data_IF_569285372308
#
_entry.id   IF_569285372308
#
_cell.length_a   1.000
_cell.length_b   1.000
_cell.length_c   1.000
_cell.angle_alpha   90.00
_cell.angle_beta   90.00
_cell.angle_gamma   90.00
#
_symmetry.space_group_name_H-M   'P 1'
#
loop_
_entity.id
_entity.type
_entity.pdbx_description
1 polymer ?
#
# COMPACT_ATOMS: atom_id res chain seq x y z
N UNK A 1 -79.15 -2.81 -28.07
CA UNK A 1 -79.19 -1.26 -27.57
C UNK A 1 -78.73 -1.38 -26.07
N UNK A 2 -76.99 -2.17 -25.89
CA UNK A 2 -76.56 -1.06 -25.28
C UNK A 2 -76.81 -0.90 -23.78
N UNK A 3 -75.87 -1.11 -22.75
CA UNK A 3 -74.43 -0.97 -22.81
C UNK A 3 -73.83 -1.99 -21.90
N UNK A 4 -72.87 -2.48 -21.67
CA UNK A 4 -72.17 -3.91 -21.10
C UNK A 4 -70.94 -2.96 -20.43
N UNK A 5 -70.26 -3.43 -19.57
CA UNK A 5 -68.97 -3.02 -18.79
C UNK A 5 -68.02 -2.11 -18.79
N UNK A 6 -67.86 -1.91 -17.27
CA UNK A 6 -66.32 -1.22 -17.01
C UNK A 6 -65.95 -1.65 -16.00
N UNK A 7 -65.17 -2.17 -15.54
CA UNK A 7 -64.40 -2.72 -14.39
C UNK A 7 -62.85 -3.01 -14.40
N UNK A 8 -61.97 -2.45 -14.77
CA UNK A 8 -60.53 -3.28 -15.69
C UNK A 8 -60.06 -4.13 -14.11
N UNK A 9 -59.51 -5.17 -14.53
CA UNK A 9 -58.64 -6.11 -14.16
C UNK A 9 -57.10 -6.01 -13.68
N UNK A 10 -57.04 -6.54 -12.92
CA UNK A 10 -55.52 -6.62 -12.14
C UNK A 10 -54.46 -7.09 -13.45
N UNK A 11 -53.50 -6.38 -13.39
CA UNK A 11 -52.11 -6.96 -14.26
C UNK A 11 -51.13 -5.95 -13.14
N UNK A 12 -50.66 -7.72 -12.90
CA UNK A 12 -49.13 -7.58 -12.21
C UNK A 12 -47.90 -8.22 -13.09
N UNK A 13 -47.05 -6.85 -13.37
CA UNK A 13 -46.11 -6.85 -13.79
C UNK A 13 -45.27 -6.81 -13.07
N UNK A 14 -44.41 -8.34 -12.28
CA UNK A 14 -43.71 -8.36 -11.93
C UNK A 14 -42.00 -8.20 -12.82
N UNK A 15 -41.43 -7.02 -12.39
CA UNK A 15 -39.86 -6.74 -13.34
C UNK A 15 -39.21 -6.98 -12.16
N UNK A 16 -38.32 -7.98 -12.53
CA UNK A 16 -37.01 -8.19 -12.01
C UNK A 16 -35.94 -7.22 -12.07
N UNK A 17 -35.53 -6.45 -11.19
CA UNK A 17 -34.43 -5.27 -11.53
C UNK A 17 -33.09 -5.81 -10.67
N UNK A 18 -32.50 -6.76 -10.61
CA UNK A 18 -31.29 -6.51 -9.38
C UNK A 18 -30.08 -5.90 -9.55
N UNK A 19 -30.75 -4.66 -8.95
CA UNK A 19 -29.88 -3.83 -8.96
C UNK A 19 -28.59 -4.02 -7.46
N UNK A 20 -27.47 -4.20 -7.80
CA UNK A 20 -26.15 -4.21 -7.85
C UNK A 20 -26.00 -3.03 -5.95
N UNK A 21 -25.65 -3.95 -5.24
CA UNK A 21 -25.48 -3.18 -4.01
C UNK A 21 -24.09 -3.11 -3.23
N UNK A 22 -23.13 -1.87 -3.84
CA UNK A 22 -22.25 -1.72 -3.53
C UNK A 22 -22.23 -0.73 -2.00
N UNK A 23 -21.75 -0.81 -1.21
CA UNK A 23 -21.55 -0.52 -0.20
C UNK A 23 -20.82 0.91 0.15
N UNK A 24 -21.85 1.68 0.48
CA UNK A 24 -21.24 3.15 0.73
C UNK A 24 -21.13 3.37 2.05
N UNK A 25 -19.70 3.45 1.86
CA UNK A 25 -19.11 3.80 3.49
C UNK A 25 -19.62 5.28 3.96
N UNK A 26 -20.57 4.99 4.77
CA UNK A 26 -20.82 6.40 6.09
C UNK A 26 -19.87 7.17 6.33
N UNK A 27 -19.88 8.05 5.81
CA UNK A 27 -18.81 9.09 5.94
C UNK A 27 -19.67 9.78 7.45
N UNK A 28 -19.37 9.62 8.15
CA UNK A 28 -19.89 10.75 9.33
C UNK A 28 -19.71 12.47 9.95
N UNK A 29 -20.49 13.43 9.33
CA UNK A 29 -20.52 14.61 8.74
C UNK A 29 -19.18 15.31 9.66
N UNK A 30 -18.16 15.48 9.28
CA UNK A 30 -17.10 16.46 10.71
C UNK A 30 -17.37 17.56 10.32
N UNK A 31 -17.67 18.19 11.42
CA UNK A 31 -17.89 19.61 11.82
C UNK A 31 -17.49 20.77 11.12
N UNK A 32 -18.45 21.72 10.09
CA UNK A 32 -17.12 22.82 9.70
C UNK A 32 -16.94 23.87 10.58
N UNK A 33 -15.79 23.66 10.85
CA UNK A 33 -14.89 24.52 12.24
C UNK A 33 -13.66 23.92 11.88
N UNK A 34 -12.63 24.07 10.99
CA UNK A 34 -11.50 23.94 11.67
C UNK A 34 -10.93 25.16 10.36
N UNK A 35 -10.04 25.86 11.05
CA UNK A 35 -9.67 26.74 10.23
C UNK A 35 -8.94 26.67 9.03
N UNK A 36 -9.46 27.55 7.82
CA UNK A 36 -8.88 27.43 6.49
C UNK A 36 -7.79 29.20 6.52
N UNK A 37 -6.55 28.69 6.05
CA UNK A 37 -5.69 29.89 6.37
C UNK A 37 -6.53 31.63 5.00
N UNK A 38 -6.48 32.35 5.36
CA UNK A 38 -7.58 33.23 5.07
C UNK A 38 -6.76 33.80 3.75
N UNK A 39 -6.88 33.13 2.70
CA UNK A 39 -6.42 33.13 1.33
C UNK A 39 -7.41 32.31 0.55
N UNK A 40 -8.19 33.37 -0.77
CA UNK A 40 -9.06 32.24 -1.58
C UNK A 40 -8.84 32.00 -2.39
N UNK A 41 -7.48 30.87 -2.15
CA UNK A 41 -7.30 29.83 -3.30
C UNK A 41 -7.92 29.07 -3.75
N UNK A 42 -7.78 28.75 -5.71
CA UNK A 42 -8.52 27.78 -5.61
C UNK A 42 -8.61 26.71 -5.16
N UNK A 43 -9.59 25.69 -5.40
CA UNK A 43 -9.27 24.09 -5.00
C UNK A 43 -8.58 23.44 -5.52
N UNK A 44 -7.97 23.55 -7.15
CA UNK A 44 -6.73 23.10 -7.26
C UNK A 44 -5.10 23.71 -6.92
N UNK A 45 -4.90 24.83 -6.89
CA UNK A 45 -4.69 25.59 -6.33
C UNK A 45 -4.12 25.25 -4.96
N UNK A 46 -4.65 25.21 -4.00
CA UNK A 46 -5.19 24.19 -2.36
C UNK A 46 -4.17 23.04 -2.87
N UNK A 47 -4.74 22.23 -3.40
CA UNK A 47 -3.92 20.99 -3.28
C UNK A 47 -2.92 20.98 -3.78
N UNK A 48 -2.32 21.41 -4.61
CA UNK A 48 -0.54 21.94 -5.21
C UNK A 48 -0.13 22.39 -3.88
N UNK A 49 -0.57 23.40 -3.26
CA UNK A 49 -0.30 23.82 -1.80
C UNK A 49 0.13 22.23 -1.07
N UNK A 50 -1.17 22.10 -0.63
CA UNK A 50 -0.80 21.07 0.21
C UNK A 50 0.26 19.72 0.08
N UNK A 51 0.31 19.37 -1.36
CA UNK A 51 1.31 18.77 -2.08
C UNK A 51 2.76 19.27 -1.76
N UNK A 52 3.04 20.28 -2.10
CA UNK A 52 4.02 20.70 -1.85
C UNK A 52 5.00 21.07 -0.55
N UNK A 53 3.80 21.33 0.35
CA UNK A 53 3.75 21.41 2.00
C UNK A 53 4.55 20.05 2.07
N UNK A 54 4.08 19.04 1.75
CA UNK A 54 4.00 17.23 1.74
C UNK A 54 5.31 17.14 1.40
N UNK A 55 5.61 17.39 0.21
CA UNK A 55 6.72 16.63 -0.06
C UNK A 55 8.11 17.19 0.30
N UNK A 56 7.92 18.82 0.63
CA UNK A 56 8.40 19.40 1.56
C UNK A 56 9.36 18.96 2.89
N UNK A 57 8.26 18.20 3.75
CA UNK A 57 7.94 17.63 4.91
C UNK A 57 8.53 16.40 5.16
N UNK A 58 8.08 15.86 3.53
CA UNK A 58 8.82 14.46 3.24
C UNK A 58 10.67 14.67 3.14
N UNK A 59 10.47 15.34 2.51
CA UNK A 59 12.16 15.70 2.17
C UNK A 59 13.20 15.89 3.66
N UNK A 60 12.36 16.81 4.62
CA UNK A 60 12.75 16.80 5.86
C UNK A 60 12.84 15.55 6.85
N UNK A 61 12.64 14.36 6.71
CA UNK A 61 11.85 13.23 7.20
C UNK A 61 10.64 13.46 8.61
N UNK A 62 10.23 14.60 8.15
CA UNK A 62 8.73 14.81 9.36
C UNK A 62 7.94 14.52 8.48
N UNK A 63 7.72 12.96 8.79
CA UNK A 63 7.02 11.72 7.86
C UNK A 63 5.47 12.06 8.23
N UNK A 64 5.51 12.53 9.47
CA UNK A 64 4.17 12.77 10.70
C UNK A 64 3.20 13.94 9.98
N UNK A 65 4.25 15.01 9.71
CA UNK A 65 3.13 16.32 9.19
C UNK A 65 3.30 15.90 7.35
N UNK A 66 4.01 15.19 6.64
CA UNK A 66 4.00 14.59 5.00
C UNK A 66 2.72 13.76 5.00
N UNK A 67 2.37 12.74 5.94
CA UNK A 67 1.22 11.97 5.71
C UNK A 67 -0.11 12.99 5.84
N UNK A 68 -0.46 13.84 7.08
CA UNK A 68 -1.41 14.78 7.02
C UNK A 68 -1.65 15.27 5.89
N UNK A 69 -0.74 16.13 5.05
CA UNK A 69 -0.60 16.94 4.15
C UNK A 69 -1.48 16.33 3.31
N UNK A 70 -0.64 14.97 2.60
CA UNK A 70 -0.77 14.69 1.60
C UNK A 70 -2.37 13.65 1.77
N UNK A 71 -3.00 12.95 3.18
CA UNK A 71 -4.13 12.67 3.86
C UNK A 71 -4.85 14.17 3.10
N UNK A 72 -4.83 14.70 3.50
CA UNK A 72 -6.04 16.01 3.27
C UNK A 72 -5.77 16.65 1.18
N UNK A 73 -4.47 16.75 0.89
CA UNK A 73 -4.51 16.64 -0.48
C UNK A 73 -5.25 15.63 -1.30
N UNK A 74 -5.05 14.51 -0.88
CA UNK A 74 -6.01 13.47 -1.85
C UNK A 74 -7.47 13.36 -1.75
N UNK A 75 -7.68 13.71 -0.03
CA UNK A 75 -9.60 13.98 0.02
C UNK A 75 -9.99 15.62 -0.78
N UNK A 76 -9.17 16.34 -0.98
CA UNK A 76 -9.19 17.36 -1.74
C UNK A 76 -9.09 17.39 -3.62
N UNK A 77 -8.46 15.98 -3.64
CA UNK A 77 -8.37 16.07 -4.94
C UNK A 77 -9.50 15.00 -5.53
N UNK A 78 -9.53 14.01 -4.58
CA UNK A 78 -10.75 13.30 -4.95
C UNK A 78 -12.43 13.85 -5.19
N UNK A 79 -12.48 15.50 -4.23
CA UNK A 79 -13.54 15.90 -4.66
C UNK A 79 -13.75 16.72 -5.85
N UNK A 80 -12.31 17.38 -6.39
CA UNK A 80 -12.02 17.96 -7.31
C UNK A 80 -12.10 17.36 -8.73
N UNK A 81 -11.24 16.35 -8.69
CA UNK A 81 -10.95 15.74 -9.86
C UNK A 81 -11.98 14.36 -9.99
N UNK A 82 -12.09 13.44 -9.12
CA UNK A 82 -12.92 12.12 -9.33
C UNK A 82 -11.49 11.33 -9.08
N UNK A 83 -12.11 10.37 -9.60
CA UNK A 83 -11.16 9.27 -10.10
C UNK A 83 -10.33 9.38 -11.14
N UNK A 84 -9.63 10.06 -10.95
CA UNK A 84 -8.62 10.53 -12.40
C UNK A 84 -6.99 10.04 -11.93
N UNK A 85 -6.15 10.76 -12.75
CA UNK A 85 -4.62 10.74 -12.36
C UNK A 85 -3.91 11.55 -11.60
N UNK A 86 -4.99 12.78 -11.15
CA UNK A 86 -4.42 13.94 -9.97
C UNK A 86 -4.61 12.80 -8.56
N UNK A 87 -5.57 12.28 -8.82
CA UNK A 87 -6.20 11.69 -7.39
C UNK A 87 -5.51 10.30 -7.09
N UNK A 88 -4.74 9.76 -8.29
CA UNK A 88 -3.78 8.31 -7.97
C UNK A 88 -2.31 9.20 -7.46
N UNK A 89 -2.11 10.52 -7.94
CA UNK A 89 -1.09 11.18 -7.73
C UNK A 89 -1.01 10.68 -6.40
N UNK A 90 -2.28 11.78 -5.82
CA UNK A 90 -2.21 11.82 -4.15
C UNK A 90 -2.01 10.99 -3.42
N UNK A 91 -2.87 9.78 -3.66
CA UNK A 91 -2.88 8.40 -2.53
C UNK A 91 -1.34 8.15 -3.00
N UNK A 92 -0.87 8.10 -4.11
CA UNK A 92 0.68 7.55 -4.29
C UNK A 92 1.32 7.99 -2.99
N UNK A 93 1.38 9.24 -3.20
CA UNK A 93 2.45 10.05 -2.05
C UNK A 93 1.77 9.85 -1.34
N UNK A 94 0.54 10.17 -0.43
CA UNK A 94 -0.15 9.71 0.98
C UNK A 94 0.46 8.06 1.19
N UNK A 95 0.07 7.40 0.69
CA UNK A 95 0.91 5.74 0.89
C UNK A 95 1.81 5.66 0.95
N UNK A 96 2.75 6.23 0.15
CA UNK A 96 4.49 6.70 0.46
C UNK A 96 4.50 7.03 1.65
N UNK A 97 3.95 8.15 2.12
CA UNK A 97 4.33 8.65 3.08
C UNK A 97 4.05 7.86 4.82
N UNK A 98 2.96 7.36 4.53
CA UNK A 98 2.63 6.09 6.02
C UNK A 98 3.48 5.07 5.80
N UNK A 99 4.26 4.20 4.54
CA UNK A 99 5.19 3.25 4.82
C UNK A 99 6.43 4.05 4.84
N UNK A 100 6.97 4.94 4.92
CA UNK A 100 8.26 6.11 5.53
C UNK A 100 7.93 6.52 7.02
N UNK A 101 6.91 6.59 7.32
CA UNK A 101 6.53 6.73 8.49
C UNK A 101 6.71 5.55 9.55
N UNK A 102 6.13 4.58 9.00
CA UNK A 102 6.23 3.28 9.65
C UNK A 102 7.04 2.69 9.84
N UNK A 103 8.33 2.78 9.04
CA UNK A 103 9.97 2.36 8.63
C UNK A 103 10.96 3.32 9.80
N UNK A 104 10.45 4.50 9.59
CA UNK A 104 10.73 6.01 10.93
C UNK A 104 10.94 5.46 11.94
N UNK A 105 9.37 4.90 12.59
CA UNK A 105 9.21 4.74 13.71
C UNK A 105 9.81 3.51 14.10
N UNK A 106 10.01 2.54 13.60
CA UNK A 106 10.68 1.41 13.73
C UNK A 106 11.95 1.54 14.07
N UNK A 107 12.87 2.21 12.94
CA UNK A 107 14.02 2.36 12.85
C UNK A 107 14.64 3.41 14.15
N UNK A 108 13.97 4.52 14.81
CA UNK A 108 13.89 5.00 15.43
C UNK A 108 13.84 4.51 16.94
N UNK A 109 12.80 3.06 17.29
CA UNK A 109 12.67 2.41 18.36
C UNK A 109 13.77 1.58 18.59
N UNK A 110 14.75 1.18 17.30
CA UNK A 110 15.87 -0.06 16.60
C UNK A 110 17.18 0.88 17.60
N UNK A 111 17.59 2.55 17.08
CA UNK A 111 18.12 3.44 17.37
C UNK A 111 18.58 3.77 18.62
N UNK A 112 17.14 3.86 19.28
CA UNK A 112 16.85 4.80 21.00
C UNK A 112 17.35 2.87 22.03
N UNK A 113 16.77 2.18 21.09
CA UNK A 113 17.39 1.08 22.34
C UNK A 113 19.24 0.59 21.88
N UNK A 114 20.07 0.85 21.32
CA UNK A 114 21.27 1.07 20.91
C UNK A 114 21.99 1.98 22.26
N UNK A 115 21.46 2.97 21.98
CA UNK A 115 21.69 4.40 22.44
C UNK A 115 21.23 3.90 24.08
N UNK A 116 20.24 4.00 24.82
CA UNK A 116 19.85 3.33 25.53
C UNK A 116 20.36 2.35 26.83
N UNK A 117 21.11 1.13 25.41
CA UNK A 117 21.99 0.07 26.21
C UNK A 117 23.31 0.75 26.49
N UNK A 118 23.84 1.74 25.49
CA UNK A 118 25.25 2.45 25.74
C UNK A 118 24.95 3.17 26.88
N UNK A 119 23.72 4.05 26.89
CA UNK A 119 23.72 4.92 28.21
C UNK A 119 23.95 3.86 29.61
N UNK A 120 23.05 2.77 29.81
CA UNK A 120 22.97 1.83 31.08
C UNK A 120 24.36 1.20 31.36
N UNK A 121 25.08 0.91 29.70
CA UNK A 121 26.24 0.58 30.24
C UNK A 121 28.02 1.57 30.63
N UNK A 122 27.25 2.96 30.24
CA UNK A 122 28.53 3.84 31.33
C UNK A 122 27.72 4.22 32.60
N UNK A 123 26.70 4.05 33.07
CA UNK A 123 26.03 4.19 34.51
C UNK A 123 26.46 3.10 35.66
N UNK A 124 27.08 1.62 34.70
CA UNK A 124 27.40 0.86 36.04
C UNK A 124 28.88 0.96 35.99
N UNK A 125 29.51 1.53 35.52
CA UNK A 125 30.72 1.66 35.40
C UNK A 125 31.98 2.41 36.62
N UNK A 126 30.50 3.55 37.70
CA UNK A 126 31.04 3.45 38.93
C UNK A 126 31.21 2.66 40.28
N UNK A 127 30.54 1.85 40.15
CA UNK A 127 30.48 0.67 41.18
C UNK A 127 30.90 -0.78 40.92
N UNK A 128 32.18 -1.12 41.28
CA UNK A 128 32.44 -2.15 41.59
C UNK A 128 34.02 -2.61 40.96
N UNK A 129 35.40 -2.85 41.51
CA UNK A 129 36.49 -2.92 41.31
C UNK A 129 36.15 -4.18 42.06
N UNK A 130 36.12 -5.16 40.94
CA UNK A 130 36.52 -6.62 41.88
C UNK A 130 36.78 -7.89 39.78
N UNK A 131 38.48 -8.04 40.18
CA UNK A 131 38.80 -8.91 39.28
C UNK A 131 38.10 -10.30 39.01
N UNK A 132 37.27 -10.28 38.09
CA UNK A 132 37.14 -11.71 37.49
C UNK A 132 37.75 -11.88 35.61
N UNK A 133 38.36 -12.56 36.06
CA UNK A 133 39.37 -13.35 35.12
C UNK A 133 38.56 -13.82 33.57
N UNK A 134 38.19 -12.96 32.65
CA UNK A 134 37.83 -13.63 31.49
C UNK A 134 38.17 -15.15 30.83
N UNK A 135 37.90 -16.27 31.34
CA UNK A 135 38.48 -17.53 30.36
C UNK A 135 37.66 -17.78 29.07
N UNK A 136 38.50 -17.43 28.00
CA UNK A 136 38.55 -17.70 27.02
C UNK A 136 38.33 -19.57 26.53
N UNK A 137 37.75 -20.33 26.73
CA UNK A 137 37.68 -21.72 26.46
C UNK A 137 37.07 -21.77 25.00
N UNK A 138 38.08 -21.69 23.94
CA UNK A 138 37.73 -21.96 22.02
C UNK A 138 37.79 -24.05 23.08
N UNK A 139 36.38 -24.26 21.63
CA UNK A 139 35.95 -25.07 20.85
C UNK A 139 35.66 -26.29 21.42
N UNK A 140 35.01 -27.43 21.18
CA UNK A 140 35.70 -28.64 20.45
C UNK A 140 34.64 -28.53 19.21
N UNK A 141 34.70 -29.08 17.58
CA UNK A 141 34.60 -29.46 16.53
C UNK A 141 33.68 -30.34 16.64
N UNK A 142 32.62 -30.54 15.79
CA UNK A 142 32.00 -31.60 15.17
C UNK A 142 32.09 -32.14 14.36
N UNK A 143 32.84 -32.76 13.69
CA UNK A 143 32.58 -33.33 12.23
C UNK A 143 31.39 -34.99 12.85
N UNK A 144 31.55 -35.22 11.17
CA UNK A 144 30.68 -36.26 10.84
C UNK A 144 28.97 -36.00 10.97
N UNK A 145 28.09 -36.09 10.25
CA UNK A 145 28.21 -36.97 8.95
C UNK A 145 26.74 -37.01 8.39
N UNK A 146 27.05 -37.03 6.41
CA UNK A 146 26.09 -37.00 5.68
C UNK A 146 24.69 -37.85 5.80
N UNK A 147 23.68 -37.59 5.47
CA UNK A 147 22.59 -38.12 4.59
C UNK A 147 21.75 -37.60 4.15
N UNK A 148 21.59 -37.76 2.20
CA UNK A 148 20.81 -36.84 1.55
C UNK A 148 19.69 -37.25 1.71
N UNK A 149 18.71 -36.96 1.35
CA UNK A 149 17.72 -37.64 0.39
C UNK A 149 16.42 -36.15 -0.43
N UNK A 150 16.96 -36.03 -1.41
CA UNK A 150 16.12 -34.96 -2.20
C UNK A 150 15.12 -35.95 -3.39
N UNK A 151 14.11 -36.19 -3.24
CA UNK A 151 13.12 -36.74 -3.83
C UNK A 151 12.02 -35.80 -4.78
N UNK A 152 11.94 -35.35 -5.50
CA UNK A 152 11.41 -35.01 -6.79
C UNK A 152 10.84 -36.40 -7.48
N UNK A 153 9.56 -35.77 -7.46
CA UNK A 153 8.47 -36.48 -8.49
C UNK A 153 7.62 -36.43 -8.60
N UNK A 154 6.57 -36.15 -9.77
CA UNK A 154 5.22 -36.72 -9.92
C UNK A 154 3.95 -35.11 -9.81
N UNK A 155 3.84 -34.12 -11.17
CA UNK A 155 2.82 -33.91 -12.03
C UNK A 155 1.41 -35.24 -12.19
N UNK A 156 0.82 -35.06 -12.08
CA UNK A 156 -0.66 -34.56 -12.92
C UNK A 156 -1.85 -34.69 -12.57
N UNK A 157 -2.85 -33.82 -12.73
CA UNK A 157 -4.10 -33.49 -13.42
C UNK A 157 -5.21 -34.37 -12.16
N UNK A 158 -6.22 -33.77 -11.65
CA UNK A 158 -7.69 -33.59 -12.33
C UNK A 158 -8.43 -32.61 -11.51
N UNK A 159 -9.31 -32.02 -12.30
CA UNK A 159 -10.06 -30.76 -12.46
C UNK A 159 -11.32 -31.27 -11.31
N UNK A 160 -11.82 -30.42 -10.37
CA UNK A 160 -13.21 -29.83 -10.10
C UNK A 160 -13.78 -28.79 -9.17
N UNK A 161 -13.92 -27.72 -9.36
CA UNK A 161 -15.25 -27.14 -8.88
C UNK A 161 -15.42 -26.88 -7.05
N UNK A 162 -15.45 -25.77 -6.37
CA UNK A 162 -16.74 -25.05 -5.83
C UNK A 162 -16.00 -25.32 -4.42
N UNK A 163 -15.82 -23.92 -3.42
CA UNK A 163 -16.88 -22.90 -2.69
C UNK A 163 -16.75 -23.73 -1.83
N UNK A 164 -15.99 -23.57 -0.06
CA UNK A 164 -16.00 -24.25 1.19
C UNK A 164 -15.30 -23.23 1.69
N UNK A 165 -16.33 -21.74 2.20
CA UNK A 165 -15.49 -21.19 3.33
C UNK A 165 -15.33 -22.02 4.62
N UNK A 166 -14.38 -22.14 5.38
CA UNK A 166 -14.11 -21.48 6.85
C UNK A 166 -12.87 -22.09 7.74
N UNK A 167 -12.21 -21.05 8.50
CA UNK A 167 -11.31 -21.44 9.34
C UNK A 167 -9.89 -21.89 9.19
N UNK A 168 -9.35 -20.86 9.31
CA UNK A 168 -8.67 -20.53 10.51
C UNK A 168 -7.49 -19.70 10.14
N UNK A 169 -7.99 -18.07 10.12
CA UNK A 169 -6.71 -16.95 11.02
C UNK A 169 -6.94 -17.03 11.97
N UNK A 170 -5.82 -17.30 13.36
CA UNK A 170 -6.02 -17.09 14.42
C UNK A 170 -5.76 -15.92 15.01
N UNK A 171 -6.28 -15.10 15.84
CA UNK A 171 -6.24 -13.23 16.18
C UNK A 171 -4.74 -13.42 16.42
N UNK A 172 -4.14 -12.29 15.56
CA UNK A 172 -3.03 -11.71 16.22
C UNK A 172 -3.50 -10.54 16.77
N UNK A 173 -4.00 -10.41 17.93
CA UNK A 173 -4.48 -9.22 18.54
C UNK A 173 -3.58 -8.72 18.68
N UNK A 174 -2.44 -8.14 18.13
CA UNK A 174 -1.07 -7.13 18.68
C UNK A 174 -1.08 -6.73 17.11
N UNK A 175 -1.76 -5.95 16.27
CA UNK A 175 -2.02 -4.74 15.48
C UNK A 175 -1.05 -3.40 16.04
N UNK A 176 0.15 -3.73 15.82
CA UNK A 176 0.99 -2.71 16.11
C UNK A 176 0.00 -1.22 15.19
N UNK A 177 0.49 0.34 16.27
CA UNK A 177 0.50 1.42 15.06
C UNK A 177 0.97 1.52 13.68
N UNK A 178 2.29 0.18 13.76
CA UNK A 178 3.06 0.19 12.67
C UNK A 178 2.04 -0.34 11.67
N UNK A 179 1.72 -1.65 11.95
CA UNK A 179 0.56 -2.39 11.16
C UNK A 179 -0.42 -1.78 10.54
N UNK A 180 -1.08 -1.12 11.57
CA UNK A 180 -2.18 -0.07 11.09
C UNK A 180 -2.23 0.94 9.80
N UNK A 181 -0.81 1.50 9.96
CA UNK A 181 -0.53 2.65 8.85
C UNK A 181 -0.02 1.44 7.69
N UNK A 182 0.78 0.62 7.92
CA UNK A 182 1.02 -0.61 6.14
C UNK A 182 -0.14 -0.68 6.19
N UNK A 183 -1.34 -1.06 6.77
CA UNK A 183 -2.88 -1.29 6.23
C UNK A 183 -3.49 -0.61 5.79
N UNK A 184 -3.58 0.92 5.99
CA UNK A 184 -3.86 1.91 5.14
C UNK A 184 -3.17 2.55 3.83
N UNK A 185 -1.44 2.32 4.16
CA UNK A 185 -1.02 2.08 2.98
C UNK A 185 -1.39 0.99 1.85
N UNK A 186 -1.53 0.07 2.28
CA UNK A 186 -1.88 -1.18 1.06
C UNK A 186 -3.55 -0.26 0.28
N UNK A 187 -4.01 -0.05 1.27
CA UNK A 187 -5.36 -0.02 0.40
C UNK A 187 -5.39 1.41 -0.31
N UNK A 188 -4.36 2.57 0.04
CA UNK A 188 -4.59 3.98 -0.67
C UNK A 188 -3.41 3.40 -1.88
N UNK A 189 -2.78 2.84 -1.87
CA UNK A 189 -1.97 2.24 -2.59
C UNK A 189 -2.75 1.68 -3.75
N UNK A 190 -3.34 0.68 -3.91
CA UNK A 190 -4.20 -0.61 -4.25
C UNK A 190 -4.87 0.05 -4.91
N UNK A 191 -5.71 1.42 -4.96
CA UNK A 191 -6.70 2.12 -5.28
C UNK A 191 -5.88 3.24 -6.32
N UNK A 192 -4.70 3.62 -6.19
CA UNK A 192 -3.86 4.19 -7.29
C UNK A 192 -3.64 3.43 -8.23
N UNK A 193 -3.43 2.08 -7.98
CA UNK A 193 -2.80 1.17 -8.95
C UNK A 193 -3.92 1.17 -9.85
N UNK A 194 -5.47 0.59 -9.20
CA UNK A 194 -6.71 0.56 -10.40
C UNK A 194 -6.94 1.52 -11.29
N UNK A 195 -6.54 2.91 -10.54
CA UNK A 195 -6.99 3.93 -10.93
C UNK A 195 -5.51 4.24 -12.14
N UNK A 196 -4.36 3.89 -11.97
CA UNK A 196 -3.47 3.96 -13.10
C UNK A 196 -3.36 3.30 -14.11
N UNK A 197 -4.35 1.55 -13.61
CA UNK A 197 -4.18 0.89 -14.97
C UNK A 197 -5.38 1.06 -15.33
N UNK A 198 -6.47 1.77 -15.08
CA UNK A 198 -7.57 2.11 -15.80
C UNK A 198 -7.55 3.51 -16.90
N UNK A 199 -6.00 4.33 -16.47
CA UNK A 199 -5.72 5.27 -17.23
C UNK A 199 -4.66 4.69 -18.60
N UNK A 200 -4.15 3.83 -18.22
CA UNK A 200 -3.30 3.34 -19.27
C UNK A 200 -2.40 4.58 -20.03
N UNK A 201 -1.99 5.98 -19.52
CA UNK A 201 -0.83 6.57 -20.29
C UNK A 201 0.42 6.55 -19.88
N UNK A 202 1.32 6.81 -20.42
CA UNK A 202 2.66 6.48 -20.59
C UNK A 202 3.22 7.48 -19.00
N UNK A 203 2.64 8.43 -18.49
CA UNK A 203 2.77 8.56 -17.52
C UNK A 203 2.28 7.93 -16.86
N UNK A 204 0.83 7.54 -16.33
CA UNK A 204 0.69 6.06 -15.56
C UNK A 204 0.78 4.95 -15.50
N UNK A 205 1.49 4.69 -16.75
CA UNK A 205 2.67 3.32 -16.68
C UNK A 205 3.41 3.63 -15.85
N UNK A 206 4.13 4.70 -16.21
CA UNK A 206 5.67 5.05 -15.29
C UNK A 206 5.05 5.22 -13.44
N UNK A 207 4.21 5.53 -12.89
CA UNK A 207 3.27 5.82 -11.47
C UNK A 207 3.37 4.30 -11.02
N UNK A 208 2.41 3.63 -12.19
CA UNK A 208 2.03 2.03 -11.88
C UNK A 208 3.02 1.37 -11.22
N UNK A 209 4.20 0.95 -12.23
CA UNK A 209 5.60 0.11 -11.97
C UNK A 209 6.16 0.42 -10.73
N UNK A 210 6.07 2.13 -9.88
CA UNK A 210 6.26 2.73 -8.80
C UNK A 210 5.15 1.84 -7.74
N UNK A 211 4.39 1.83 -7.69
CA UNK A 211 3.23 1.50 -7.02
C UNK A 211 3.10 -0.37 -6.51
N UNK A 212 3.68 -0.64 -8.17
CA UNK A 212 3.57 -2.14 -8.05
C UNK A 212 4.86 -2.72 -7.06
N UNK A 213 5.76 -1.54 -6.71
CA UNK A 213 7.30 -1.78 -6.12
C UNK A 213 6.98 -1.52 -4.61
N UNK A 214 6.18 -0.66 -4.53
CA UNK A 214 5.82 -0.04 -3.15
C UNK A 214 4.25 -0.93 -2.52
N UNK A 215 3.86 -1.66 -2.84
CA UNK A 215 2.77 -3.00 -2.34
C UNK A 215 3.59 -3.97 -2.33
N UNK A 216 4.79 -4.47 -2.92
CA UNK A 216 5.54 -5.30 -2.88
C UNK A 216 6.45 -4.98 -1.45
N UNK A 217 6.82 -4.07 -1.26
CA UNK A 217 8.03 -3.76 0.10
C UNK A 217 6.54 -4.42 1.17
N UNK A 218 5.93 -3.59 0.94
CA UNK A 218 4.59 -3.85 2.22
C UNK A 218 4.48 -5.23 2.40
N UNK A 219 4.43 -5.93 1.24
CA UNK A 219 4.23 -7.54 1.41
C UNK A 219 5.01 -8.21 2.00
N UNK A 220 6.44 -7.27 1.75
CA UNK A 220 7.40 -8.14 2.42
C UNK A 220 7.59 -7.86 3.97
N UNK A 221 7.31 -6.69 4.30
CA UNK A 221 7.44 -6.12 5.49
C UNK A 221 6.25 -6.95 6.33
N UNK A 222 5.58 -7.21 5.93
CA UNK A 222 4.23 -7.92 6.68
C UNK A 222 4.53 -9.56 6.28
N UNK A 223 5.84 -10.13 5.52
CA UNK A 223 6.55 -11.72 5.58
C UNK A 223 5.31 -12.29 4.78
N UNK A 224 4.74 -11.32 3.83
CA UNK A 224 4.09 -12.22 2.68
C UNK A 224 4.33 -12.00 1.40
N UNK A 225 5.31 -12.88 1.30
CA UNK A 225 5.82 -13.36 0.10
C UNK A 225 5.43 -13.77 -1.03
N UNK A 226 4.46 -14.67 -1.03
CA UNK A 226 3.96 -14.84 -2.32
C UNK A 226 3.01 -13.92 -2.90
N UNK A 227 2.34 -12.75 -2.17
CA UNK A 227 2.09 -11.42 -2.69
C UNK A 227 3.36 -10.84 -3.36
N UNK A 228 4.44 -10.45 -2.17
CA UNK A 228 5.16 -9.72 -2.98
C UNK A 228 5.61 -10.15 -4.22
N UNK A 229 5.94 -11.31 -4.37
CA UNK A 229 6.57 -12.08 -5.82
C UNK A 229 5.43 -11.37 -6.84
N UNK A 230 3.80 -11.41 -6.65
CA UNK A 230 3.19 -10.95 -7.64
C UNK A 230 3.67 -9.99 -7.94
N UNK A 231 3.49 -8.60 -7.33
CA UNK A 231 3.80 -7.64 -7.14
C UNK A 231 4.63 -7.02 -7.80
N UNK A 232 5.75 -7.03 -6.99
CA UNK A 232 7.15 -7.20 -8.22
C UNK A 232 7.45 -8.08 -9.61
N UNK A 233 7.05 -9.12 -9.89
CA UNK A 233 6.72 -9.59 -11.15
C UNK A 233 5.22 -8.67 -12.30
N UNK A 234 4.55 -7.61 -11.44
CA UNK A 234 3.78 -6.81 -11.83
C UNK A 234 4.22 -5.54 -12.21
N UNK A 235 5.39 -4.81 -11.50
CA UNK A 235 6.46 -3.88 -11.54
C UNK A 235 7.45 -4.14 -12.60
N UNK A 236 7.92 -5.81 -12.75
CA UNK A 236 8.80 -5.93 -13.79
C UNK A 236 8.08 -6.05 -15.42
N UNK A 237 6.91 -6.43 -15.50
CA UNK A 237 5.98 -6.46 -16.67
C UNK A 237 5.87 -4.99 -16.83
N UNK A 238 5.17 -4.20 -16.40
CA UNK A 238 5.21 -2.83 -16.66
C UNK A 238 6.25 -2.52 -17.18
N UNK A 239 7.79 -2.40 -16.28
CA UNK A 239 8.62 -1.70 -16.76
C UNK A 239 9.45 -2.13 -18.91
N UNK A 240 9.39 -3.53 -18.05
CA UNK A 240 9.75 -4.19 -20.06
C UNK A 240 8.92 -3.70 -21.27
N UNK A 241 7.43 -3.42 -20.59
CA UNK A 241 6.18 -2.66 -21.53
C UNK A 241 6.52 -1.91 -22.13
N UNK A 242 6.81 -0.53 -20.96
CA UNK A 242 7.53 0.91 -21.55
C UNK A 242 8.67 0.38 -22.35
N UNK A 243 9.93 -0.18 -21.92
CA UNK A 243 11.18 -0.04 -22.73
C UNK A 243 10.49 -0.97 -23.81
N UNK A 244 9.84 -1.42 -24.73
CA UNK A 244 8.93 -2.05 -25.49
C UNK A 244 8.76 -1.04 -26.77
N UNK A 245 7.71 -0.01 -25.89
CA UNK A 245 7.20 0.95 -26.49
C UNK A 245 7.68 2.13 -27.02
N UNK A 246 8.94 2.41 -25.94
CA UNK A 246 10.22 3.94 -26.82
C UNK A 246 11.08 2.82 -27.56
N UNK A 247 11.70 1.59 -27.11
CA UNK A 247 12.16 1.01 -28.22
C UNK A 247 11.97 0.95 -29.98
N UNK A 248 10.73 0.95 -29.82
CA UNK A 248 9.53 1.07 -31.35
C UNK A 248 9.17 2.51 -31.50
N UNK A 249 9.33 3.57 -30.60
CA UNK A 249 9.47 4.96 -31.15
C UNK A 249 10.98 5.15 -31.77
N UNK A 250 11.53 4.83 -30.90
CA UNK A 250 12.98 5.10 -31.68
C UNK A 250 13.38 4.38 -33.37
N UNK A 251 12.91 3.49 -33.20
CA UNK A 251 12.95 2.27 -34.66
C UNK A 251 11.76 3.58 -35.36
N UNK A 252 11.15 3.77 -35.81
CA UNK A 252 9.95 4.47 -35.90
C UNK A 252 10.77 5.46 -36.71
N UNK A 253 11.49 7.12 -35.35
CA UNK A 253 12.09 7.95 -36.29
C UNK A 253 13.83 7.66 -36.87
N UNK A 254 14.29 6.58 -36.80
CA UNK A 254 15.20 6.64 -38.07
C UNK A 254 14.54 5.22 -39.18
N UNK A 255 14.12 5.97 -40.21
CA UNK A 255 13.88 5.14 -41.41
C UNK A 255 15.05 5.01 -42.03
N UNK A 256 15.74 3.69 -41.89
CA UNK A 256 16.85 3.45 -42.91
C UNK A 256 16.51 3.75 -44.30
N UNK A 257 17.76 4.51 -44.56
CA UNK A 257 17.76 5.16 -45.84
C UNK A 257 18.64 4.22 -46.93
#
# INVERSE_FOLDING_TARGET
>A
MSSSSNAPTEENTNMSSSANITPQIYYELLPQSALLPEENLSLPDTIKLLTEEGTKAFKLKDYETAVLKYEEASQLAELHYGRSEEFADALFNYGKALIENSIFQTSVLGDNSLEKRIALEIQEDELQHNNSHIYFEGEPSFEDEMVEDLTEEGLESETNNKEGESHTEAANESETDQDSDLNVANDVLTIARDIYLDAGTEKSKASLGEVYMKLGDISLEQENFDQAVIDYRGAVKVKLERLSDDNMELTEAYPFT
#
